data_IF_711382021345
#
_entry.id   IF_711382021345
#
_cell.length_a   1.000
_cell.length_b   1.000
_cell.length_c   1.000
_cell.angle_alpha   90.00
_cell.angle_beta   90.00
_cell.angle_gamma   90.00
#
_symmetry.space_group_name_H-M   'P 1'
#
loop_
_entity.id
_entity.type
_entity.pdbx_description
1 polymer ?
#
# COMPACT_ATOMS: atom_id res chain seq x y z
N UNK A 1 -3.54 22.61 29.57
CA UNK A 1 -3.06 20.94 29.59
C UNK A 1 -2.34 20.61 28.36
N UNK A 2 -0.99 20.18 28.32
CA UNK A 2 -0.58 19.72 27.24
C UNK A 2 0.26 18.34 27.15
N UNK A 3 -0.66 17.38 26.82
CA UNK A 3 -0.24 15.84 27.19
C UNK A 3 0.55 15.31 25.84
N UNK A 4 0.58 16.27 24.37
CA UNK A 4 1.02 15.81 23.40
C UNK A 4 2.37 15.48 23.13
N UNK A 5 3.78 16.41 23.91
CA UNK A 5 4.76 16.07 23.25
C UNK A 5 5.57 14.66 23.95
N UNK A 6 5.24 14.01 25.39
CA UNK A 6 6.03 12.84 25.40
C UNK A 6 5.27 11.88 25.12
N UNK A 7 4.30 11.80 24.45
CA UNK A 7 4.04 10.06 23.67
C UNK A 7 4.18 9.91 22.60
N UNK A 8 4.74 11.19 21.70
CA UNK A 8 5.36 10.86 20.46
C UNK A 8 6.58 10.38 20.13
N UNK A 9 7.61 10.20 21.08
CA UNK A 9 9.07 9.39 20.93
C UNK A 9 8.20 7.77 21.64
N UNK A 10 7.40 7.86 22.10
CA UNK A 10 7.20 6.60 22.98
C UNK A 10 6.91 5.63 21.93
N UNK A 11 5.43 5.89 21.53
CA UNK A 11 5.16 5.47 19.68
C UNK A 11 6.00 5.48 18.80
N UNK A 12 6.86 5.90 18.56
CA UNK A 12 8.15 6.11 17.73
C UNK A 12 8.84 4.77 17.87
N UNK A 13 9.53 4.65 19.71
CA UNK A 13 10.52 3.89 19.27
C UNK A 13 9.43 2.32 19.46
N UNK A 14 8.24 2.48 20.31
CA UNK A 14 7.60 1.17 20.08
C UNK A 14 7.42 0.78 18.69
N UNK A 15 6.80 1.69 17.43
CA UNK A 15 6.77 1.17 16.33
C UNK A 15 7.94 1.14 15.52
N UNK A 16 9.20 1.54 16.09
CA UNK A 16 10.60 1.05 15.23
C UNK A 16 11.02 -0.07 15.68
N UNK A 17 10.91 -0.46 16.66
CA UNK A 17 10.45 -1.64 17.80
C UNK A 17 10.08 -3.03 16.62
N UNK A 18 8.52 -2.65 16.52
CA UNK A 18 7.48 -3.49 15.98
C UNK A 18 7.86 -3.77 14.55
N UNK A 19 8.31 -2.39 14.07
CA UNK A 19 8.85 -2.68 12.79
C UNK A 19 10.12 -3.92 12.34
N UNK A 20 11.07 -3.66 13.23
CA UNK A 20 12.42 -4.39 13.65
C UNK A 20 12.10 -5.74 13.84
N UNK A 21 11.34 -5.94 14.56
CA UNK A 21 10.74 -7.67 15.07
C UNK A 21 10.00 -8.44 13.50
N UNK A 22 9.29 -7.30 12.58
CA UNK A 22 8.69 -7.36 11.57
C UNK A 22 9.59 -8.01 10.65
N UNK A 23 10.41 -7.45 10.66
CA UNK A 23 11.91 -7.49 9.51
C UNK A 23 12.58 -8.90 9.97
N UNK A 24 13.26 -8.75 11.25
CA UNK A 24 13.78 -10.20 11.23
C UNK A 24 12.38 -11.59 11.66
N UNK A 25 11.82 -11.26 11.58
CA UNK A 25 11.06 -12.68 11.21
C UNK A 25 10.68 -12.67 10.36
N UNK A 26 10.29 -11.65 9.21
CA UNK A 26 10.56 -12.52 7.83
C UNK A 26 11.68 -12.70 7.08
N UNK A 27 12.92 -12.47 7.58
CA UNK A 27 14.00 -12.49 7.16
C UNK A 27 14.46 -13.65 7.62
N UNK A 28 14.31 -14.05 9.43
CA UNK A 28 14.40 -14.93 9.47
C UNK A 28 14.09 -16.33 9.22
N UNK A 29 12.64 -16.59 8.45
CA UNK A 29 11.43 -17.01 8.01
C UNK A 29 12.38 -17.60 6.83
N UNK A 30 12.45 -16.51 6.31
CA UNK A 30 13.29 -16.92 4.43
C UNK A 30 14.72 -17.60 4.82
N UNK A 31 15.73 -17.12 5.80
CA UNK A 31 16.61 -17.86 5.78
C UNK A 31 16.56 -19.19 6.36
N UNK A 32 15.47 -20.00 6.74
CA UNK A 32 15.48 -21.02 7.78
C UNK A 32 14.81 -21.99 6.89
N UNK A 33 14.13 -21.57 6.04
CA UNK A 33 13.73 -22.17 4.64
C UNK A 33 14.88 -21.88 3.20
N UNK A 34 15.81 -21.91 3.56
CA UNK A 34 17.35 -22.05 3.22
C UNK A 34 17.04 -21.07 1.83
N UNK A 35 16.26 -19.99 1.65
CA UNK A 35 16.68 -18.63 1.02
C UNK A 35 18.02 -17.93 1.33
N UNK A 36 18.40 -17.68 -0.45
CA UNK A 36 19.49 -16.75 -0.62
C UNK A 36 19.45 -15.19 0.24
N UNK A 37 18.62 -15.45 1.12
CA UNK A 37 18.60 -13.08 1.65
C UNK A 37 19.54 -12.73 2.54
N UNK A 38 20.54 -13.42 2.95
CA UNK A 38 21.38 -13.21 3.90
C UNK A 38 21.79 -11.88 3.32
N UNK A 39 22.23 -11.03 4.16
CA UNK A 39 23.26 -9.78 4.16
C UNK A 39 24.24 -9.88 2.76
N UNK A 40 25.12 -11.27 3.02
CA UNK A 40 26.19 -11.15 2.22
C UNK A 40 25.68 -11.22 0.60
N UNK A 41 24.94 -11.62 0.44
CA UNK A 41 23.91 -11.60 -0.63
C UNK A 41 23.44 -10.57 -1.70
N UNK A 42 23.83 -9.53 -0.89
CA UNK A 42 23.28 -7.78 -1.09
C UNK A 42 24.33 -6.98 -0.98
N UNK A 43 24.93 -5.82 -2.12
CA UNK A 43 25.76 -4.99 -2.09
C UNK A 43 24.41 -3.77 -0.75
N UNK A 44 26.07 -2.71 -0.56
CA UNK A 44 24.93 -2.08 0.78
C UNK A 44 23.89 -1.49 0.85
N UNK A 45 23.62 -0.60 -0.29
CA UNK A 45 22.60 -0.04 -0.47
C UNK A 45 21.37 -1.04 -0.78
N UNK A 46 21.63 -2.53 -1.37
CA UNK A 46 20.45 -3.47 -1.06
C UNK A 46 19.43 -3.86 0.19
N UNK A 47 21.08 -3.81 0.71
CA UNK A 47 20.53 -4.10 2.49
C UNK A 47 19.51 -2.94 3.42
N UNK A 48 19.99 -1.42 2.80
CA UNK A 48 19.17 -0.82 3.35
C UNK A 48 18.00 -0.92 2.34
N UNK A 49 18.01 -0.86 1.39
CA UNK A 49 16.51 -0.63 0.83
C UNK A 49 15.76 -1.70 1.18
N UNK A 50 16.46 -3.31 1.38
CA UNK A 50 15.48 -4.24 1.48
C UNK A 50 15.20 -4.55 2.62
N UNK A 51 16.13 -4.39 3.99
CA UNK A 51 15.57 -4.99 5.00
C UNK A 51 15.39 -3.69 5.66
N UNK A 52 15.73 -1.68 5.52
CA UNK A 52 15.28 -0.62 6.13
C UNK A 52 13.56 -0.48 5.30
N UNK A 53 13.38 -1.18 4.39
CA UNK A 53 11.90 -1.01 3.75
C UNK A 53 11.39 -2.22 4.53
N UNK A 54 11.59 -3.45 4.84
CA UNK A 54 10.75 -3.90 5.72
C UNK A 54 10.36 -3.34 7.19
N UNK A 55 11.02 -3.22 7.58
CA UNK A 55 11.32 -2.03 9.43
C UNK A 55 10.39 -1.01 8.95
N UNK A 56 10.51 -0.46 7.68
CA UNK A 56 9.63 0.79 7.42
C UNK A 56 7.79 0.09 7.15
N UNK A 57 8.34 -0.78 6.38
CA UNK A 57 7.11 -1.30 6.57
C UNK A 57 5.95 -1.99 7.64
N UNK A 58 7.01 -2.22 8.60
CA UNK A 58 6.25 -2.88 10.03
C UNK A 58 5.47 -1.53 11.07
N UNK A 59 6.89 -0.57 10.75
CA UNK A 59 6.79 0.47 11.66
C UNK A 59 5.90 1.44 11.01
N UNK A 60 5.39 1.91 10.50
CA UNK A 60 4.92 3.38 9.10
C UNK A 60 3.19 2.94 9.83
N UNK A 61 2.48 1.59 10.01
CA UNK A 61 0.90 1.43 10.01
C UNK A 61 1.37 1.49 11.54
N UNK A 62 2.02 0.99 12.17
CA UNK A 62 2.22 0.73 13.77
C UNK A 62 2.38 2.17 14.32
N UNK A 63 3.08 3.01 13.81
CA UNK A 63 3.45 4.79 14.45
C UNK A 63 1.81 5.02 14.02
N UNK A 64 1.02 5.29 12.56
CA UNK A 64 0.06 5.35 12.40
C UNK A 64 -1.06 5.23 13.29
N UNK A 65 -1.17 3.94 13.78
CA UNK A 65 -2.31 3.15 15.19
C UNK A 65 -1.98 4.03 16.22
N UNK A 66 -0.73 4.22 16.65
CA UNK A 66 -0.68 4.23 18.06
C UNK A 66 -0.70 6.04 17.89
N UNK A 67 -0.20 6.69 17.08
CA UNK A 67 -0.12 8.49 17.17
C UNK A 67 -1.84 9.06 16.64
N UNK A 68 -2.30 8.11 15.64
CA UNK A 68 -3.55 9.09 14.68
C UNK A 68 -4.49 8.28 14.78
N UNK A 69 -4.60 6.76 15.19
CA UNK A 69 -5.69 5.75 16.10
C UNK A 69 -5.98 5.18 14.11
N UNK A 70 -5.19 5.44 13.10
CA UNK A 70 -5.87 4.54 12.30
C UNK A 70 -5.52 3.02 12.17
N UNK A 71 -6.41 2.49 11.77
CA UNK A 71 -6.64 0.95 12.27
C UNK A 71 -5.93 0.10 10.84
N UNK A 72 -6.56 0.67 9.72
CA UNK A 72 -6.89 0.21 8.57
C UNK A 72 -5.77 0.09 7.76
N UNK A 73 -4.60 0.92 7.93
CA UNK A 73 -3.27 0.40 7.01
C UNK A 73 -2.05 -0.86 8.17
N UNK A 74 -2.42 -0.95 9.76
CA UNK A 74 -2.16 -2.15 10.12
C UNK A 74 -2.74 -3.39 9.69
N UNK A 75 -3.93 -3.35 9.73
CA UNK A 75 -4.43 -4.58 9.38
C UNK A 75 -4.38 -5.02 8.00
N UNK A 76 -3.92 -3.86 7.21
CA UNK A 76 -3.91 -4.22 5.78
C UNK A 76 -2.19 -5.55 5.61
N UNK A 77 -1.38 -4.47 6.36
CA UNK A 77 -0.29 -5.22 6.74
C UNK A 77 -0.03 -6.51 7.24
N UNK A 78 -0.74 -6.84 8.45
CA UNK A 78 -1.22 -7.82 9.21
C UNK A 78 -1.60 -8.48 8.45
N UNK A 79 -2.89 -8.63 7.17
CA UNK A 79 -3.26 -9.66 6.86
C UNK A 79 -2.58 -9.87 5.48
N UNK A 80 -1.37 -9.08 4.80
CA UNK A 80 -0.61 -9.27 3.72
C UNK A 80 0.75 -9.59 3.88
N UNK A 81 1.13 -9.72 5.75
CA UNK A 81 2.17 -10.33 6.04
C UNK A 81 1.81 -11.62 6.45
N UNK A 82 1.01 -11.67 7.40
CA UNK A 82 0.00 -12.92 7.65
C UNK A 82 -0.27 -13.76 6.71
N UNK A 83 -0.79 -13.50 5.62
CA UNK A 83 -1.40 -14.58 4.76
C UNK A 83 0.19 -14.90 4.00
N UNK A 84 0.72 -14.64 3.80
CA UNK A 84 2.29 -14.53 3.22
C UNK A 84 2.81 -15.55 4.08
N UNK A 85 3.26 -15.16 5.41
CA UNK A 85 3.98 -16.10 6.49
C UNK A 85 2.64 -17.58 6.49
N UNK A 86 1.70 -17.54 6.69
CA UNK A 86 0.66 -18.55 6.76
C UNK A 86 1.10 -19.52 5.21
N UNK A 87 1.02 -19.13 4.46
CA UNK A 87 1.53 -19.78 2.99
C UNK A 87 2.83 -20.25 2.74
N UNK A 88 4.38 -19.37 3.54
CA UNK A 88 5.68 -19.75 3.52
C UNK A 88 5.49 -21.17 4.88
N UNK A 89 4.94 -21.28 5.92
CA UNK A 89 4.94 -22.02 6.80
C UNK A 89 3.84 -23.44 6.48
N UNK A 90 2.85 -23.23 5.37
CA UNK A 90 1.91 -24.29 5.25
C UNK A 90 2.66 -25.06 3.74
N UNK A 91 2.41 -26.71 4.03
CA UNK A 91 2.27 -27.16 2.87
C UNK A 91 1.88 -27.17 2.10
N UNK A 92 2.50 -27.05 0.74
CA UNK A 92 3.77 -27.65 -0.15
C UNK A 92 4.62 -26.70 0.49
N UNK A 93 5.82 -27.11 0.79
CA UNK A 93 7.14 -26.27 0.85
C UNK A 93 7.68 -26.62 -0.29
N UNK A 94 8.74 -25.18 -0.39
CA UNK A 94 9.90 -24.75 -1.49
C UNK A 94 10.64 -25.72 -1.29
N UNK A 95 10.89 -26.70 -2.60
CA UNK A 95 11.50 -27.23 -3.40
C UNK A 95 12.83 -26.51 -4.07
N UNK A 96 13.78 -27.05 -4.09
CA UNK A 96 15.11 -26.19 -4.75
C UNK A 96 15.56 -27.04 -5.81
N UNK A 97 15.66 -26.95 -6.99
CA UNK A 97 16.32 -27.75 -7.86
C UNK A 97 17.30 -26.91 -9.00
N UNK A 98 17.62 -27.51 -9.92
CA UNK A 98 19.01 -26.56 -10.53
C UNK A 98 18.75 -27.13 -11.97
N UNK A 99 18.24 -26.17 -12.89
CA UNK A 99 18.36 -25.96 -14.25
C UNK A 99 19.23 -24.40 -14.86
N UNK A 100 19.90 -25.46 -15.65
CA UNK A 100 20.98 -24.58 -16.47
C UNK A 100 22.12 -23.92 -15.84
N UNK A 101 22.12 -24.22 -14.39
CA UNK A 101 22.96 -23.06 -12.86
C UNK A 101 22.00 -22.20 -12.41
N UNK A 102 20.90 -21.94 -12.84
CA UNK A 102 19.74 -21.38 -11.97
C UNK A 102 19.09 -22.05 -11.34
N UNK A 103 19.05 -21.83 -9.75
CA UNK A 103 18.16 -22.32 -8.94
C UNK A 103 16.55 -22.10 -9.15
N UNK A 104 15.99 -23.50 -9.36
CA UNK A 104 14.18 -23.40 -9.34
C UNK A 104 13.80 -23.10 -7.80
N UNK A 105 13.04 -22.60 -7.62
CA UNK A 105 12.15 -22.83 -6.85
C UNK A 105 10.50 -22.68 -7.03
N UNK A 106 10.18 -24.01 -6.89
CA UNK A 106 8.92 -24.57 -6.57
C UNK A 106 8.10 -24.58 -5.67
N UNK A 107 6.93 -24.13 -5.50
CA UNK A 107 5.85 -24.31 -4.44
C UNK A 107 6.46 -23.42 -2.88
N UNK A 108 7.23 -22.54 -3.03
CA UNK A 108 7.40 -20.99 -2.42
C UNK A 108 7.47 -19.84 -2.65
N UNK A 109 8.39 -19.48 -2.25
CA UNK A 109 8.58 -17.70 -2.22
C UNK A 109 7.43 -16.42 -1.11
N UNK A 110 7.15 -17.09 -0.94
CA UNK A 110 5.91 -16.49 -0.33
C UNK A 110 6.02 -14.60 0.40
N UNK A 111 7.36 -15.17 1.54
CA UNK A 111 7.53 -14.41 2.01
C UNK A 111 9.15 -13.16 1.07
N UNK A 112 9.46 -14.40 0.16
CA UNK A 112 10.40 -13.87 0.12
C UNK A 112 10.10 -12.46 -1.07
N UNK A 113 8.81 -12.76 -1.83
CA UNK A 113 7.55 -11.84 -2.75
C UNK A 113 7.17 -10.80 -2.04
N UNK A 114 6.85 -11.43 -1.17
CA UNK A 114 6.01 -10.23 0.20
C UNK A 114 7.50 -9.15 -0.06
N UNK A 115 8.45 -9.56 0.69
CA UNK A 115 9.98 -9.06 0.86
C UNK A 115 10.06 -8.02 0.12
N UNK A 116 10.30 -8.34 -1.04
CA UNK A 116 10.63 -7.99 -2.48
C UNK A 116 9.57 -7.01 -2.73
N UNK A 117 8.19 -6.92 -2.29
CA UNK A 117 7.32 -5.89 -2.69
C UNK A 117 6.98 -4.91 -1.55
N UNK A 118 7.80 -4.85 -0.38
CA UNK A 118 7.44 -3.96 0.75
C UNK A 118 7.22 -2.18 0.33
N UNK A 119 7.67 -1.91 -0.46
CA UNK A 119 7.41 -0.29 -1.53
C UNK A 119 6.01 -0.32 -1.43
N UNK A 120 5.51 -1.26 -2.55
CA UNK A 120 4.24 -1.68 -2.74
C UNK A 120 2.92 -1.38 -1.47
N UNK A 121 3.66 -2.18 -0.77
CA UNK A 121 2.68 -2.24 1.23
C UNK A 121 2.39 -1.22 1.34
N UNK A 122 3.32 -0.29 1.97
CA UNK A 122 3.93 0.72 2.31
C UNK A 122 3.08 1.74 1.43
N UNK A 123 3.19 2.04 0.13
CA UNK A 123 2.13 3.13 -0.56
C UNK A 123 0.79 2.51 -0.16
N UNK A 124 0.13 1.38 -0.20
CA UNK A 124 -1.08 0.61 -0.01
C UNK A 124 -1.66 1.47 1.27
N UNK A 125 -0.37 0.99 2.09
CA UNK A 125 -1.28 1.37 3.82
C UNK A 125 -1.11 2.56 3.61
N UNK A 126 -0.17 4.08 3.19
CA UNK A 126 -0.29 5.37 3.05
C UNK A 126 -1.79 5.72 2.21
N UNK A 127 -2.20 4.98 1.03
CA UNK A 127 -3.24 5.00 0.52
C UNK A 127 -4.85 4.76 1.59
N UNK A 128 -4.56 3.84 1.95
CA UNK A 128 -5.78 3.19 3.18
C UNK A 128 -5.78 3.96 4.49
N UNK A 129 -4.54 4.73 4.83
CA UNK A 129 -4.65 5.89 5.73
C UNK A 129 -5.27 6.74 5.07
N UNK A 130 -4.88 7.47 4.30
CA UNK A 130 -5.40 8.65 4.08
C UNK A 130 -7.04 8.74 3.50
N UNK A 131 -7.37 7.48 3.16
CA UNK A 131 -8.87 7.23 3.55
C UNK A 131 -9.60 6.64 4.40
N UNK A 132 -9.32 6.13 5.26
CA UNK A 132 -9.40 6.36 7.06
C UNK A 132 -9.87 7.33 7.70
N UNK A 133 -9.03 8.09 7.30
CA UNK A 133 -8.57 9.45 8.04
C UNK A 133 -9.83 10.24 7.46
N UNK A 134 -9.89 10.32 6.20
CA UNK A 134 -11.39 11.10 5.41
C UNK A 134 -12.60 10.05 5.81
N UNK A 135 -12.67 9.26 6.03
CA UNK A 135 -13.97 8.02 6.02
C UNK A 135 -14.36 8.35 7.38
N UNK A 136 -13.84 8.37 8.77
CA UNK A 136 -13.74 8.80 9.96
C UNK A 136 -14.21 10.21 10.33
N UNK A 137 -14.33 10.94 9.25
CA UNK A 137 -14.90 12.58 9.49
C UNK A 137 -16.42 12.46 8.84
N UNK A 138 -16.70 11.82 8.01
CA UNK A 138 -17.91 11.36 7.81
C UNK A 138 -19.03 10.68 8.38
N UNK A 139 -18.33 9.97 9.06
CA UNK A 139 -19.11 8.93 9.40
C UNK A 139 -19.15 9.10 11.12
N UNK A 140 -20.33 8.73 11.72
CA UNK A 140 -21.03 8.83 12.93
C UNK A 140 -20.61 7.66 13.90
N UNK A 141 -20.54 6.47 13.33
CA UNK A 141 -20.05 5.26 13.60
C UNK A 141 -18.85 5.08 14.33
N UNK A 142 -18.15 5.42 13.49
CA UNK A 142 -16.20 4.99 14.06
C UNK A 142 -15.99 6.05 14.30
N UNK A 143 -15.07 6.04 15.97
CA UNK A 143 -14.80 7.03 16.65
C UNK A 143 -13.56 7.64 15.69
N UNK A 144 -13.43 9.09 16.13
CA UNK A 144 -13.11 10.27 15.33
C UNK A 144 -11.62 9.62 15.37
N UNK A 145 -10.37 9.60 14.23
CA UNK A 145 -8.87 9.86 14.01
C UNK A 145 -8.42 10.74 15.05
N UNK A 146 -7.48 10.95 15.65
CA UNK A 146 -6.58 11.97 16.33
C UNK A 146 -6.31 13.09 15.16
N UNK A 147 -6.34 14.57 15.12
CA UNK A 147 -5.41 15.22 14.35
C UNK A 147 -4.28 14.90 13.50
N UNK A 148 -4.58 14.54 12.04
CA UNK A 148 -2.89 14.15 11.13
C UNK A 148 -3.05 16.02 10.06
N UNK A 149 -1.55 16.55 11.00
CA UNK A 149 -1.73 17.96 10.50
C UNK A 149 -1.50 18.66 9.07
N UNK A 150 -1.21 17.15 8.34
CA UNK A 150 -1.38 17.73 7.11
C UNK A 150 -2.31 17.10 5.89
N UNK A 151 -3.25 16.75 6.49
CA UNK A 151 -4.99 16.56 6.15
C UNK A 151 -6.14 17.38 6.95
N UNK A 152 -5.55 18.40 8.04
CA UNK A 152 -6.81 18.90 8.56
C UNK A 152 -7.63 20.21 7.84
N UNK A 153 -8.72 19.79 8.44
CA UNK A 153 -10.07 20.97 7.21
C UNK A 153 -9.75 22.65 7.97
N UNK A 154 -10.18 23.61 7.73
CA UNK A 154 -10.49 23.11 5.83
C UNK A 154 -9.44 23.07 4.87
N UNK A 155 -9.58 22.02 4.31
CA UNK A 155 -8.49 21.97 3.30
C UNK A 155 -8.64 22.82 1.79
N UNK A 156 -7.48 23.50 1.81
CA UNK A 156 -7.41 23.75 -0.01
C UNK A 156 -7.14 23.43 -1.20
N UNK A 157 -7.77 23.86 -2.28
CA UNK A 157 -7.16 22.82 -3.36
C UNK A 157 -5.87 22.54 -3.64
N UNK A 158 -5.19 23.75 -3.27
CA UNK A 158 -3.63 23.71 -3.59
C UNK A 158 -2.86 22.80 -2.39
N UNK A 159 -3.23 22.52 -1.18
CA UNK A 159 -2.79 21.20 -0.38
C UNK A 159 -3.54 19.85 -0.75
N UNK A 160 -4.49 20.66 -1.28
CA UNK A 160 -5.10 18.86 -1.74
C UNK A 160 -4.62 18.00 -2.50
N UNK A 161 -4.31 19.12 -3.85
CA UNK A 161 -3.31 19.00 -4.73
C UNK A 161 -2.16 18.02 -4.92
N UNK A 162 -1.56 18.91 -3.84
CA UNK A 162 -0.13 18.54 -3.61
C UNK A 162 -0.14 17.09 -2.79
N UNK A 163 -0.93 16.74 -1.82
CA UNK A 163 -1.24 15.63 -1.03
C UNK A 163 -1.61 14.84 -2.61
N UNK A 164 -1.93 14.64 -3.41
CA UNK A 164 -2.91 13.60 -4.36
C UNK A 164 -1.75 13.53 -5.41
N UNK A 165 -0.95 14.58 -5.53
CA UNK A 165 0.48 14.48 -6.50
C UNK A 165 1.39 13.72 -5.44
N UNK A 166 1.65 13.85 -4.39
CA UNK A 166 2.58 13.28 -3.56
C UNK A 166 2.05 11.56 -3.62
N UNK A 167 1.57 11.45 -3.14
CA UNK A 167 0.73 10.01 -3.14
C UNK A 167 0.41 9.29 -4.44
N UNK A 168 0.21 9.87 -5.41
CA UNK A 168 0.23 9.61 -6.83
C UNK A 168 1.65 9.82 -7.33
N UNK A 169 2.63 10.28 -7.10
CA UNK A 169 4.21 10.05 -7.39
C UNK A 169 4.61 8.66 -7.14
N UNK A 170 4.38 8.24 -5.44
CA UNK A 170 4.81 7.68 -4.62
C UNK A 170 3.87 5.80 -5.11
N UNK A 171 2.93 6.23 -6.01
CA UNK A 171 2.03 5.40 -6.39
C UNK A 171 2.61 4.70 -7.21
N UNK A 172 2.57 5.68 -8.46
CA UNK A 172 3.82 5.78 -9.84
C UNK A 172 4.80 5.13 -9.91
N UNK A 173 5.66 5.60 -8.73
CA UNK A 173 7.19 5.22 -8.52
C UNK A 173 7.11 3.46 -7.91
N UNK A 174 6.25 3.43 -7.45
CA UNK A 174 6.25 1.78 -6.57
C UNK A 174 5.78 0.74 -7.70
N UNK A 175 4.53 1.07 -7.79
CA UNK A 175 4.78 0.52 -9.78
C UNK A 175 5.32 0.27 -10.69
N UNK A 176 5.71 1.12 -11.26
CA UNK A 176 7.25 1.03 -12.22
C UNK A 176 7.82 0.60 -11.58
N UNK A 177 8.52 0.80 -10.38
CA UNK A 177 9.42 -0.42 -10.02
C UNK A 177 9.53 -1.74 -9.36
N UNK A 178 7.64 -1.85 -9.40
CA UNK A 178 7.30 -3.00 -9.58
C UNK A 178 7.72 -3.84 -10.90
N UNK A 179 6.87 -3.30 -11.44
CA UNK A 179 6.99 -3.76 -13.22
C UNK A 179 7.97 -4.40 -13.82
N UNK A 180 9.07 -3.00 -13.73
CA UNK A 180 10.63 -3.29 -14.10
C UNK A 180 11.22 -4.42 -13.10
N UNK A 181 10.80 -5.09 -11.87
CA UNK A 181 11.24 -6.49 -11.40
C UNK A 181 10.70 -7.47 -12.07
N UNK A 182 9.65 -6.91 -12.96
CA UNK A 182 8.88 -8.53 -13.27
C UNK A 182 9.19 -8.54 -14.62
N UNK A 183 9.84 -7.42 -15.25
CA UNK A 183 10.53 -7.15 -17.02
C UNK A 183 9.26 -6.97 -17.52
N UNK A 184 8.66 -6.03 -16.70
CA UNK A 184 7.12 -5.27 -17.79
C UNK A 184 7.39 -4.03 -18.20
N UNK A 185 8.31 -3.23 -17.71
CA UNK A 185 9.08 -2.03 -18.11
C UNK A 185 10.23 -1.80 -18.61
N UNK A 186 10.27 -2.39 -19.17
CA UNK A 186 11.83 -2.46 -20.36
C UNK A 186 12.30 -1.33 -21.14
N UNK A 187 10.96 -0.32 -21.38
CA UNK A 187 11.43 0.21 -22.82
C UNK A 187 11.03 1.72 -21.93
N UNK A 188 11.88 2.89 -22.30
CA UNK A 188 11.60 4.14 -21.70
C UNK A 188 9.72 4.40 -21.91
N UNK A 189 9.47 4.29 -23.29
CA UNK A 189 8.22 4.68 -23.37
C UNK A 189 6.95 3.75 -21.99
N UNK A 190 7.24 2.45 -22.06
CA UNK A 190 6.24 2.19 -21.21
C UNK A 190 6.64 2.32 -19.90
N UNK A 191 8.10 2.95 -19.66
CA UNK A 191 8.15 3.61 -18.16
C UNK A 191 7.52 4.89 -17.83
N UNK A 192 7.85 5.79 -19.40
CA UNK A 192 7.00 7.29 -19.32
C UNK A 192 5.28 6.77 -19.05
N UNK A 193 4.88 6.15 -19.50
CA UNK A 193 3.22 5.49 -19.82
C UNK A 193 3.03 5.21 -18.20
N UNK A 194 3.72 4.16 -17.93
CA UNK A 194 3.28 3.93 -16.27
C UNK A 194 3.34 4.65 -15.29
N UNK A 195 4.87 5.68 -15.43
CA UNK A 195 4.51 6.86 -14.58
C UNK A 195 3.27 7.44 -14.40
N UNK A 196 3.07 8.09 -16.13
CA UNK A 196 1.88 8.66 -15.83
C UNK A 196 0.25 8.22 -15.37
N UNK A 197 0.52 7.20 -15.77
CA UNK A 197 -1.00 6.25 -15.65
C UNK A 197 -1.14 6.18 -14.00
N UNK A 198 0.37 5.49 -13.42
CA UNK A 198 0.10 5.37 -11.90
C UNK A 198 -0.09 6.63 -10.71
N UNK A 199 0.83 8.20 -11.51
CA UNK A 199 0.29 9.16 -10.70
C UNK A 199 -1.01 9.80 -10.93
N UNK A 200 -1.87 9.71 -12.45
CA UNK A 200 -3.28 9.68 -12.49
C UNK A 200 -4.12 8.80 -11.79
N UNK A 201 -3.95 7.68 -11.64
CA UNK A 201 -4.89 6.36 -10.89
C UNK A 201 -5.14 6.42 -10.00
N UNK A 202 -3.95 6.94 -9.25
CA UNK A 202 -3.82 7.06 -7.26
C UNK A 202 -4.19 8.60 -6.78
N UNK A 203 -3.74 9.29 -7.97
CA UNK A 203 -3.71 10.94 -7.27
C UNK A 203 -4.69 11.61 -7.64
N UNK A 204 -5.66 11.34 -8.74
CA UNK A 204 -7.36 11.91 -8.96
C UNK A 204 -8.04 11.23 -8.25
N UNK A 205 -8.18 9.40 -7.72
CA UNK A 205 -8.97 9.33 -6.65
C UNK A 205 -8.57 9.76 -5.40
N UNK A 206 -7.22 10.54 -5.08
CA UNK A 206 -6.73 10.81 -3.47
C UNK A 206 -7.62 12.38 -3.67
N UNK A 207 -7.13 12.81 -4.82
CA UNK A 207 -7.65 14.25 -5.14
C UNK A 207 -9.24 14.69 -4.73
N UNK A 208 -9.53 13.58 -5.36
CA UNK A 208 -11.63 13.62 -5.29
C UNK A 208 -11.65 12.96 -3.47
N UNK A 209 -10.98 11.92 -3.39
CA UNK A 209 -10.86 11.80 -1.36
C UNK A 209 -11.67 13.22 -0.56
N UNK A 210 -9.77 13.70 -1.08
CA UNK A 210 -9.81 15.17 0.04
C UNK A 210 -10.62 16.62 -0.55
N UNK A 211 -10.99 16.25 -1.59
CA UNK A 211 -11.85 17.48 -1.87
C UNK A 211 -13.77 17.50 -2.05
N UNK A 212 -13.72 16.29 -1.89
CA UNK A 212 -14.96 16.01 -2.05
C UNK A 212 -15.54 14.86 -0.91
N UNK A 213 -14.68 14.30 -0.42
CA UNK A 213 -14.80 13.09 0.72
C UNK A 213 -15.59 12.10 -0.23
N UNK A 214 -15.14 11.78 -1.21
CA UNK A 214 -15.76 10.95 -2.28
C UNK A 214 -14.67 9.59 -1.80
N UNK A 215 -15.26 8.67 -0.71
CA UNK A 215 -14.12 7.03 -0.13
C UNK A 215 -14.33 6.11 -1.61
N UNK A 216 -14.98 6.07 -2.19
CA UNK A 216 -14.89 4.82 -2.94
C UNK A 216 -14.10 5.05 -3.77
N UNK A 217 -13.42 6.05 -4.75
CA UNK A 217 -12.96 5.91 -6.10
C UNK A 217 -10.98 4.78 -5.11
N UNK A 218 -10.83 5.83 -3.92
CA UNK A 218 -9.80 5.70 -2.94
C UNK A 218 -9.80 3.95 -2.52
N UNK A 219 -10.30 4.10 -2.37
CA UNK A 219 -10.78 2.63 -1.87
C UNK A 219 -10.48 1.42 -3.01
N UNK A 220 -11.01 1.54 -4.00
CA UNK A 220 -11.13 0.68 -5.31
C UNK A 220 -9.95 1.10 -5.66
N UNK A 221 -8.79 1.98 -6.05
CA UNK A 221 -7.53 1.64 -6.18
C UNK A 221 -6.69 1.25 -5.38
N UNK A 222 -7.06 1.60 -4.53
CA UNK A 222 -6.41 0.73 -3.14
C UNK A 222 -6.30 -0.87 -3.34
N UNK A 223 -7.21 -1.34 -3.26
CA UNK A 223 -7.64 -2.49 -3.51
C UNK A 223 -6.68 -2.77 -5.00
N UNK A 224 -7.40 -2.68 -5.70
CA UNK A 224 -6.92 -3.32 -7.00
C UNK A 224 -5.22 -3.12 -7.03
N UNK A 225 -4.67 -2.04 -6.38
CA UNK A 225 -3.03 -2.31 -6.71
C UNK A 225 -2.61 -3.35 -5.56
N UNK A 226 -3.71 -3.20 -4.80
CA UNK A 226 -2.50 -4.23 -3.63
C UNK A 226 -2.92 -5.88 -4.08
N UNK A 227 -4.18 -6.51 -4.81
CA UNK A 227 -4.43 -7.57 -5.30
C UNK A 227 -3.92 -7.70 -6.44
N UNK A 228 -3.83 -6.69 -7.49
CA UNK A 228 -3.22 -7.24 -8.58
C UNK A 228 -0.89 -7.70 -8.34
N UNK A 229 -0.54 -6.41 -7.49
CA UNK A 229 0.56 -7.54 -6.63
C UNK A 229 0.59 -8.74 -5.87
N UNK A 230 -0.60 -8.82 -4.81
CA UNK A 230 -0.72 -10.01 -4.71
C UNK A 230 -0.99 -10.93 -5.40
N UNK A 231 -1.67 -11.05 -6.57
CA UNK A 231 -1.61 -12.15 -7.16
C UNK A 231 -0.15 -12.84 -8.17
N UNK A 232 0.94 -11.93 -7.93
CA UNK A 232 2.12 -12.29 -8.82
C UNK A 232 2.86 -13.23 -7.62
N UNK A 233 2.13 -13.15 -6.69
CA UNK A 233 2.64 -14.38 -5.17
C UNK A 233 2.16 -15.54 -6.14
N UNK A 234 1.25 -15.91 -7.25
CA UNK A 234 1.08 -17.75 -7.18
C UNK A 234 1.51 -17.00 -8.86
N UNK A 235 2.08 -18.22 -9.67
CA UNK A 235 2.10 -18.66 -10.61
C UNK A 235 0.32 -18.79 -11.78
N UNK A 236 0.50 -17.72 -12.61
CA UNK A 236 -1.07 -17.24 -13.19
C UNK A 236 -0.73 -17.15 -14.54
N UNK A 237 -1.87 -17.56 -15.85
CA UNK A 237 -1.07 -17.02 -17.33
C UNK A 237 -1.39 -15.80 -17.79
N UNK A 238 -2.64 -14.94 -16.87
CA UNK A 238 -2.84 -13.66 -16.62
C UNK A 238 -1.73 -13.00 -15.72
N UNK A 239 -1.58 -11.62 -16.40
CA UNK A 239 -0.60 -11.37 -15.15
C UNK A 239 -1.49 -9.94 -15.15
N UNK A 240 -2.40 -9.64 -14.05
CA UNK A 240 -3.37 -8.34 -13.72
C UNK A 240 -2.66 -7.17 -13.40
N UNK A 241 -1.18 -7.25 -12.77
CA UNK A 241 -0.25 -6.17 -12.85
C UNK A 241 0.19 -5.51 -14.42
N UNK A 242 0.16 -6.25 -15.48
CA UNK A 242 0.46 -5.48 -16.51
C UNK A 242 -0.92 -4.70 -17.12
N UNK A 243 -2.45 -5.47 -16.87
CA UNK A 243 -3.22 -4.82 -16.95
C UNK A 243 -2.96 -3.56 -15.92
N UNK A 244 -3.13 -3.79 -14.84
CA UNK A 244 -2.88 -2.17 -13.94
C UNK A 244 -2.11 -1.62 -14.55
N UNK A 245 -0.72 -1.81 -15.29
CA UNK A 245 0.55 -0.89 -15.68
C UNK A 245 -0.10 -0.41 -17.28
N UNK A 246 -0.36 -1.23 -18.28
CA UNK A 246 -0.54 -0.45 -19.20
C UNK A 246 -1.96 -0.51 -19.92
N UNK A 247 -2.83 -0.86 -19.15
CA UNK A 247 -4.33 -0.26 -19.57
C UNK A 247 -4.86 0.23 -17.84
N UNK A 248 -4.09 1.41 -17.52
CA UNK A 248 -4.34 1.64 -16.02
C UNK A 248 -5.75 2.91 -16.42
N UNK A 249 -5.80 3.06 -17.67
CA UNK A 249 -7.31 4.26 -17.58
C UNK A 249 -8.57 3.09 -17.47
N UNK A 250 -8.33 1.89 -17.59
CA UNK A 250 -9.73 0.76 -17.30
C UNK A 250 -10.01 1.35 -15.54
N UNK A 251 -9.02 0.75 -14.76
CA UNK A 251 -9.45 0.87 -13.20
C UNK A 251 -9.25 2.56 -13.02
N UNK A 252 -9.04 3.55 -13.50
CA UNK A 252 -9.01 4.74 -13.44
C UNK A 252 -10.68 4.97 -13.67
N UNK A 253 -11.11 4.39 -15.18
CA UNK A 253 -12.62 4.83 -15.60
C UNK A 253 -13.65 3.77 -14.75
N UNK A 254 -13.11 2.87 -14.06
CA UNK A 254 -14.10 2.54 -12.78
C UNK A 254 -14.08 2.99 -11.52
N UNK A 255 -13.03 3.55 -11.39
CA UNK A 255 -12.78 4.68 -10.03
C UNK A 255 -13.68 5.74 -10.43
N UNK A 256 -13.83 6.18 -11.72
CA UNK A 256 -14.73 7.49 -11.93
C UNK A 256 -16.32 7.31 -11.92
N UNK A 257 -16.38 6.30 -12.66
CA UNK A 257 -17.60 5.79 -12.15
C UNK A 257 -18.52 5.66 -10.91
N UNK A 258 -17.43 5.26 -10.24
CA UNK A 258 -18.04 5.06 -8.60
C UNK A 258 -17.69 6.71 -7.93
N UNK A 259 -17.10 7.22 -8.36
CA UNK A 259 -17.24 8.68 -7.67
C UNK A 259 -18.48 9.55 -8.28
N UNK A 260 -18.70 9.04 -9.73
CA UNK A 260 -20.02 10.16 -9.88
C UNK A 260 -21.21 9.01 -9.20
N UNK A 261 -21.39 8.06 -9.26
CA UNK A 261 -22.28 7.48 -8.49
C UNK A 261 -22.28 7.83 -6.68
N UNK A 262 -21.31 7.48 -6.12
CA UNK A 262 -21.38 7.91 -4.66
C UNK A 262 -21.43 9.53 -4.65
N UNK A 263 -20.82 10.85 -5.46
CA UNK A 263 -21.45 12.14 -5.80
C UNK A 263 -23.37 12.13 -5.88
N UNK A 264 -23.65 11.40 -7.22
CA UNK A 264 -25.10 11.79 -7.28
C UNK A 264 -25.97 11.09 -6.23
N UNK A 265 -26.03 9.91 -5.24
CA UNK A 265 -26.37 9.42 -4.45
C UNK A 265 -26.07 10.34 -3.27
N UNK A 266 -24.89 11.39 -3.02
CA UNK A 266 -25.03 12.51 -1.90
C UNK A 266 -25.90 13.49 -2.05
N UNK A 267 -26.01 13.68 -3.59
CA UNK A 267 -26.46 15.29 -3.74
C UNK A 267 -28.07 14.52 -4.10
N UNK A 268 -28.65 13.46 -3.78
CA UNK A 268 -30.10 13.14 -3.85
C UNK A 268 -30.17 12.97 -2.49
N UNK A 269 -29.15 12.15 -1.59
CA UNK A 269 -29.91 12.26 -0.19
C UNK A 269 -29.79 13.48 0.82
N UNK A 270 -28.80 14.56 0.48
CA UNK A 270 -29.42 15.81 0.86
C UNK A 270 -30.56 16.58 0.38
N UNK A 271 -30.97 16.45 -0.56
CA UNK A 271 -32.37 17.01 -1.20
C UNK A 271 -33.39 16.00 -0.23
N UNK A 272 -33.73 14.88 -0.08
CA UNK A 272 -34.53 14.07 0.74
C UNK A 272 -34.44 14.27 2.08
N UNK A 273 -33.77 14.52 2.45
CA UNK A 273 -33.41 14.94 3.90
C UNK A 273 -34.16 16.32 4.85
N UNK A 274 -34.66 16.95 4.06
CA UNK A 274 -35.28 18.54 4.65
C UNK A 274 -36.16 17.84 5.51
N UNK A 275 -36.50 16.40 6.38
CA UNK A 275 -37.93 17.11 7.27
C UNK A 275 -37.81 16.46 8.63
N UNK A 276 -36.16 16.24 9.05
CA UNK A 276 -35.86 16.03 10.70
C UNK A 276 -35.30 16.73 11.12
N UNK A 277 -34.87 18.32 10.84
CA UNK A 277 -34.36 18.89 12.03
C UNK A 277 -35.96 20.34 12.12
#
# INVERSE_FOLDING_TARGET
>A
MVPSLRRAPVSAVVALTVGIVHAAVVVGTNLHYGYDVGPGAYPPFMILWRYGGLVVLGAVPVWFALRYRLVVPLVLVALLGGSAFYAEVTPPHATFSQLGGHTIVEDGLHLVKYAAAWYVWTVGALLVGCWEVVARRSGDVVPPSRPVPWLNEPMDQRRALAVAVVLGALHSVANVVFAWNLGLADDPLGVAWGLLGGLLLAGVPVFLLLRAGLLSPTALVAFVFVTTVHAQQAPTPADPHALYLLAWFVPLGIALVFAALEYGLGVLWRRYRPSLA
#
